data_IF_779047710450
#
_entry.id   IF_779047710450
#
_cell.length_a   1.000
_cell.length_b   1.000
_cell.length_c   1.000
_cell.angle_alpha   90.00
_cell.angle_beta   90.00
_cell.angle_gamma   90.00
#
_symmetry.space_group_name_H-M   'P 1'
#
loop_
_entity.id
_entity.type
_entity.pdbx_description
1 polymer ?
#
# COMPACT_ATOMS: atom_id res chain seq x y z
N UNK A 1 10.26 8.19 16.73
CA UNK A 1 9.71 7.32 16.03
C UNK A 1 9.96 7.12 14.24
N UNK A 2 10.38 5.59 13.90
CA UNK A 2 11.29 5.59 12.34
C UNK A 2 10.00 5.81 10.96
N UNK A 3 10.42 6.53 10.62
CA UNK A 3 9.58 7.07 9.21
C UNK A 3 10.01 6.80 8.20
N UNK A 4 9.97 6.30 6.66
CA UNK A 4 10.39 5.84 6.05
C UNK A 4 9.04 6.11 5.03
N UNK A 5 9.82 6.89 3.43
CA UNK A 5 8.88 6.81 2.52
C UNK A 5 9.27 6.25 1.22
N UNK A 6 8.83 5.16 0.38
CA UNK A 6 9.19 4.55 -0.77
C UNK A 6 8.64 5.29 -2.06
N UNK A 7 9.64 6.33 -2.83
CA UNK A 7 9.06 7.30 -4.26
C UNK A 7 9.32 6.41 -5.40
N UNK A 8 8.25 5.42 -5.82
CA UNK A 8 8.26 4.60 -7.57
C UNK A 8 7.93 5.49 -8.17
N UNK A 9 7.46 7.17 -8.18
CA UNK A 9 6.89 8.01 -9.34
C UNK A 9 7.34 8.17 -10.00
N UNK A 10 8.91 8.24 -10.45
CA UNK A 10 10.13 8.07 -11.56
C UNK A 10 9.83 7.28 -12.33
N UNK A 11 9.65 5.90 -12.03
CA UNK A 11 9.28 4.38 -12.69
C UNK A 11 7.71 4.51 -13.24
N UNK A 12 6.53 5.53 -12.98
CA UNK A 12 5.39 5.45 -12.79
C UNK A 12 4.99 6.37 -14.14
N UNK A 13 6.09 7.09 -14.42
CA UNK A 13 6.27 7.97 -16.39
C UNK A 13 5.70 7.40 -17.09
N UNK A 14 5.48 7.78 -18.28
CA UNK A 14 4.70 6.77 -19.47
C UNK A 14 5.98 7.43 -20.53
N UNK A 15 6.63 6.47 -21.13
CA UNK A 15 7.49 6.22 -21.96
C UNK A 15 7.42 7.53 -23.01
N UNK A 16 5.94 7.42 -23.46
CA UNK A 16 5.70 8.20 -24.88
C UNK A 16 6.41 6.89 -25.92
N UNK A 17 6.35 5.97 -25.97
CA UNK A 17 6.89 4.92 -26.26
C UNK A 17 5.68 3.67 -26.74
N UNK A 18 5.74 2.87 -27.88
CA UNK A 18 4.67 1.88 -27.68
C UNK A 18 4.82 0.62 -26.67
N UNK A 19 3.85 -0.42 -26.06
CA UNK A 19 4.53 -1.66 -25.05
C UNK A 19 5.25 -2.31 -25.53
N UNK A 20 5.85 -2.71 -27.06
CA UNK A 20 7.14 -3.18 -27.55
C UNK A 20 8.33 -2.81 -27.14
N UNK A 21 8.53 -1.24 -27.43
CA UNK A 21 9.67 -0.74 -27.14
C UNK A 21 10.23 -1.07 -26.22
N UNK A 22 11.85 -1.34 -26.01
CA UNK A 22 12.79 -1.70 -24.62
C UNK A 22 12.62 -0.47 -23.87
N UNK A 23 12.72 0.39 -23.87
CA UNK A 23 12.52 1.87 -22.96
C UNK A 23 11.05 1.49 -22.02
N UNK A 24 10.04 0.86 -22.53
CA UNK A 24 8.90 0.89 -22.45
C UNK A 24 8.75 -0.61 -21.20
N UNK A 25 9.42 -1.56 -21.81
CA UNK A 25 9.84 -2.53 -20.88
C UNK A 25 10.37 -2.73 -19.58
N UNK A 26 11.58 -2.01 -19.86
CA UNK A 26 12.45 -1.53 -19.02
C UNK A 26 11.62 -0.86 -18.01
N UNK A 27 11.00 0.28 -17.95
CA UNK A 27 10.20 0.42 -16.95
C UNK A 27 9.05 -0.10 -16.00
N UNK A 28 8.30 -0.94 -16.95
CA UNK A 28 7.84 -1.95 -16.49
C UNK A 28 8.46 -2.74 -15.53
N UNK A 29 9.47 -3.53 -16.22
CA UNK A 29 10.01 -4.38 -15.53
C UNK A 29 10.97 -4.06 -14.52
N UNK A 30 11.44 -2.93 -14.19
CA UNK A 30 12.10 -1.59 -13.08
C UNK A 30 11.33 -1.56 -11.85
N UNK A 31 10.15 -1.03 -12.28
CA UNK A 31 9.06 -1.02 -11.33
C UNK A 31 8.85 -2.09 -10.46
N UNK A 32 8.56 -3.17 -11.25
CA UNK A 32 8.50 -4.67 -10.70
C UNK A 32 9.36 -5.23 -9.80
N UNK A 33 10.49 -5.18 -10.42
CA UNK A 33 11.61 -5.32 -9.46
C UNK A 33 11.83 -4.41 -7.73
N UNK A 34 11.62 -3.26 -7.91
CA UNK A 34 11.45 -2.52 -7.03
C UNK A 34 10.25 -2.77 -5.92
N UNK A 35 9.29 -3.13 -6.71
CA UNK A 35 7.98 -3.06 -6.01
C UNK A 35 8.30 -4.42 -5.15
N UNK A 36 9.00 -5.49 -5.83
CA UNK A 36 9.54 -6.77 -4.77
C UNK A 36 10.58 -6.47 -4.14
N UNK A 37 11.49 -5.66 -3.98
CA UNK A 37 12.49 -4.73 -2.99
C UNK A 37 11.84 -4.30 -2.18
N UNK A 38 10.50 -3.71 -2.16
CA UNK A 38 10.44 -2.67 -1.09
C UNK A 38 9.96 -3.93 -0.24
N UNK A 39 9.09 -4.83 -0.84
CA UNK A 39 8.50 -6.09 0.59
C UNK A 39 9.72 -6.24 0.96
N UNK A 40 10.82 -6.74 0.56
CA UNK A 40 11.80 -7.51 1.67
C UNK A 40 12.13 -6.41 1.97
N UNK A 41 12.21 -5.06 1.76
CA UNK A 41 12.88 -3.48 2.64
C UNK A 41 12.24 -3.64 3.70
N UNK A 42 10.83 -3.70 3.73
CA UNK A 42 9.36 -3.99 5.26
C UNK A 42 9.86 -4.84 5.93
N UNK A 43 10.19 -6.40 5.04
CA UNK A 43 10.28 -7.58 5.56
C UNK A 43 11.61 -7.71 6.74
N UNK A 44 12.40 -6.98 6.30
CA UNK A 44 13.61 -6.19 6.94
C UNK A 44 13.73 -6.00 8.40
N UNK A 45 12.78 -4.38 8.03
CA UNK A 45 12.39 -3.51 9.35
C UNK A 45 11.78 -4.99 10.22
N UNK A 46 10.68 -5.14 9.50
CA UNK A 46 9.69 -6.24 10.79
C UNK A 46 10.73 -7.53 11.54
N UNK A 47 11.69 -7.88 10.80
CA UNK A 47 12.54 -9.00 11.66
C UNK A 47 13.76 -8.04 12.63
N UNK A 48 13.67 -6.68 12.07
CA UNK A 48 14.89 -5.70 13.16
C UNK A 48 14.05 -5.42 14.44
N UNK A 49 12.47 -5.32 14.08
CA UNK A 49 12.39 -4.51 15.61
C UNK A 49 10.95 -5.90 16.13
N UNK A 50 11.04 -6.92 15.67
CA UNK A 50 10.92 -8.07 16.32
C UNK A 50 8.62 -7.85 16.51
N UNK A 51 8.24 -7.11 14.87
CA UNK A 51 7.14 -7.17 14.78
C UNK A 51 6.30 -8.40 14.38
N UNK A 52 5.31 -8.62 14.95
CA UNK A 52 4.22 -9.32 14.78
C UNK A 52 3.42 -9.15 14.15
N UNK A 53 3.20 -7.95 13.78
CA UNK A 53 1.60 -7.92 12.57
C UNK A 53 1.93 -6.56 12.14
N UNK A 54 2.15 -6.89 10.46
CA UNK A 54 1.79 -5.63 9.62
C UNK A 54 0.18 -5.04 9.02
N UNK A 55 -0.09 -3.96 9.03
CA UNK A 55 -1.31 -3.66 8.67
C UNK A 55 -1.52 -2.94 7.54
N UNK A 56 -2.28 -3.43 6.94
CA UNK A 56 -2.08 -3.07 5.51
C UNK A 56 -3.94 -2.41 5.37
N UNK A 57 -3.73 -1.58 3.98
CA UNK A 57 -5.54 -1.49 3.48
C UNK A 57 -5.79 -2.05 2.73
N UNK A 58 -7.27 -2.49 3.37
CA UNK A 58 -8.50 -3.41 2.20
C UNK A 58 -8.76 -2.21 1.50
N UNK A 59 -8.00 -2.32 -0.07
CA UNK A 59 -8.56 -0.68 -1.11
C UNK A 59 -9.50 -1.92 -1.91
N UNK A 60 -10.71 -1.91 -2.05
CA UNK A 60 -11.38 -2.34 -3.44
C UNK A 60 -11.32 -1.40 -4.38
N UNK A 61 -10.85 -1.90 -5.88
CA UNK A 61 -11.02 -0.67 -6.79
C UNK A 61 -12.38 -1.65 -7.23
N UNK A 62 -13.94 -1.31 -6.86
CA UNK A 62 -14.94 -1.95 -7.44
C UNK A 62 -15.37 -1.18 -8.62
N UNK A 63 -15.38 -1.82 -9.94
CA UNK A 63 -15.29 -1.42 -11.05
C UNK A 63 -14.62 -1.40 -12.16
N UNK A 64 -14.35 -1.44 -13.35
CA UNK A 64 -13.22 -0.84 -14.43
C UNK A 64 -13.20 1.06 -13.49
N UNK A 65 -12.23 1.41 -13.41
CA UNK A 65 -11.83 2.44 -13.57
C UNK A 65 -12.27 3.32 -14.20
N UNK A 66 -13.35 4.15 -14.08
CA UNK A 66 -13.35 5.03 -15.50
C UNK A 66 -12.52 5.87 -15.81
N UNK A 67 -11.44 6.22 -16.63
CA UNK A 67 -11.02 6.40 -17.29
C UNK A 67 -9.26 5.50 -16.94
N UNK A 68 -8.92 5.68 -18.38
CA UNK A 68 -7.67 4.91 -19.10
C UNK A 68 -6.16 5.07 -18.24
N UNK A 69 -6.07 6.54 -17.54
CA UNK A 69 -4.90 6.86 -17.00
C UNK A 69 -5.06 6.36 -15.52
N UNK A 70 -6.52 6.64 -14.93
CA UNK A 70 -7.12 5.78 -13.92
C UNK A 70 -6.66 4.30 -13.48
N UNK A 71 -7.21 3.67 -14.53
CA UNK A 71 -6.53 1.63 -14.33
C UNK A 71 -5.13 1.91 -14.98
N UNK A 72 -4.54 2.63 -15.73
CA UNK A 72 -3.25 2.44 -15.79
C UNK A 72 -2.10 2.99 -14.39
N UNK A 73 -2.51 3.57 -13.40
CA UNK A 73 -2.34 4.35 -12.54
C UNK A 73 -2.17 2.93 -11.43
N UNK A 74 -3.77 2.89 -10.79
CA UNK A 74 -4.00 1.86 -9.76
C UNK A 74 -3.72 0.55 -10.11
N UNK A 75 -4.08 0.23 -11.24
CA UNK A 75 -4.02 -0.90 -11.51
C UNK A 75 -2.83 -1.77 -11.95
N UNK A 76 -2.33 -0.90 -13.24
CA UNK A 76 -1.00 -1.80 -13.64
C UNK A 76 0.13 -1.05 -13.48
N UNK A 77 0.64 0.12 -13.00
CA UNK A 77 1.33 0.75 -12.27
C UNK A 77 2.01 0.60 -11.03
N UNK A 78 0.79 0.73 -10.06
CA UNK A 78 0.86 0.40 -8.95
C UNK A 78 1.54 -1.35 -8.26
N UNK A 79 0.14 -2.26 -9.35
CA UNK A 79 0.71 -3.23 -8.89
C UNK A 79 0.61 -3.97 -7.66
N UNK A 80 -0.55 -4.11 -7.25
CA UNK A 80 -0.78 -4.19 -5.44
C UNK A 80 -0.50 -5.59 -5.25
N UNK A 81 -0.89 -6.31 -6.36
CA UNK A 81 -1.32 -7.97 -6.11
C UNK A 81 0.22 -8.65 -5.99
N UNK A 82 1.41 -7.88 -6.83
CA UNK A 82 2.60 -8.47 -6.94
C UNK A 82 3.55 -7.78 -5.38
N UNK A 83 3.45 -7.14 -4.62
CA UNK A 83 3.68 -6.16 -3.62
C UNK A 83 2.64 -7.32 -2.11
N UNK A 84 1.43 -7.21 -2.96
CA UNK A 84 0.57 -8.35 -1.33
C UNK A 84 1.32 -9.96 -1.45
N UNK A 85 1.12 -10.48 -2.33
CA UNK A 85 1.85 -11.98 -2.79
C UNK A 85 3.08 -11.70 -2.38
N UNK A 86 4.11 -11.05 -2.89
CA UNK A 86 5.52 -10.70 -2.10
C UNK A 86 4.96 -10.66 -0.90
N UNK A 87 4.23 -9.67 0.15
CA UNK A 87 4.97 -9.62 1.41
C UNK A 87 3.95 -10.93 2.40
N UNK A 88 2.69 -11.26 1.88
CA UNK A 88 2.05 -12.71 2.25
C UNK A 88 3.15 -13.53 2.00
N UNK A 89 3.80 -14.16 1.38
CA UNK A 89 4.77 -14.82 1.18
C UNK A 89 6.10 -15.07 2.14
N UNK A 90 6.62 -13.41 2.63
CA UNK A 90 7.45 -13.34 3.27
C UNK A 90 6.62 -13.69 4.49
N UNK A 91 5.54 -12.82 5.03
CA UNK A 91 4.73 -13.22 6.33
C UNK A 91 4.88 -14.85 6.57
N UNK A 92 4.52 -15.55 6.23
CA UNK A 92 4.37 -17.17 5.95
C UNK A 92 5.67 -17.85 6.59
N UNK A 93 6.66 -16.90 5.76
CA UNK A 93 7.76 -17.40 5.50
C UNK A 93 8.93 -17.33 6.86
N UNK A 94 8.30 -16.02 7.54
CA UNK A 94 9.04 -15.43 8.95
C UNK A 94 8.41 -14.89 9.83
N UNK A 95 7.00 -15.84 9.83
CA UNK A 95 6.08 -16.13 10.76
C UNK A 95 5.29 -14.54 11.30
N UNK A 96 4.68 -13.70 10.78
CA UNK A 96 4.33 -12.72 11.23
C UNK A 96 2.96 -12.35 10.36
N UNK A 97 2.10 -11.47 10.90
CA UNK A 97 0.67 -11.62 10.08
C UNK A 97 0.57 -10.25 9.46
N UNK A 98 -0.31 -10.70 8.52
CA UNK A 98 -0.49 -9.03 7.39
C UNK A 98 -2.00 -9.40 7.98
N UNK A 99 -2.41 -7.90 8.42
CA UNK A 99 -3.62 -7.59 8.63
C UNK A 99 -4.13 -6.59 8.07
N UNK A 100 -5.61 -6.73 7.16
CA UNK A 100 -5.91 -5.93 6.30
C UNK A 100 -7.38 -5.47 7.03
N UNK A 101 -7.24 -3.97 7.36
CA UNK A 101 -8.43 -2.55 7.55
C UNK A 101 -8.92 -1.81 6.69
N UNK A 102 -9.91 -1.92 6.73
CA UNK A 102 -10.64 -1.35 5.48
C UNK A 102 -10.38 0.49 5.47
N UNK A 103 -9.66 0.91 4.35
CA UNK A 103 -9.61 2.40 4.02
C UNK A 103 -10.13 3.37 4.64
N UNK A 104 -10.76 3.39 4.58
CA UNK A 104 -11.97 4.40 4.81
C UNK A 104 -11.33 6.08 5.23
N UNK A 105 -10.83 6.52 4.07
CA UNK A 105 -10.54 7.82 4.26
C UNK A 105 -9.15 8.26 5.23
N UNK A 106 -8.39 7.14 5.09
CA UNK A 106 -6.98 6.90 6.37
C UNK A 106 -6.30 7.71 6.00
N UNK A 107 -5.82 8.30 4.40
CA UNK A 107 -4.92 9.34 4.36
C UNK A 107 -6.13 11.08 4.63
N UNK A 108 -6.78 11.37 4.99
CA UNK A 108 -7.76 12.48 4.95
C UNK A 108 -7.69 12.33 6.89
N UNK A 109 -8.06 11.49 7.92
CA UNK A 109 -7.91 10.99 8.63
C UNK A 109 -6.61 11.22 9.39
N UNK A 110 -5.45 10.51 8.84
CA UNK A 110 -3.99 10.63 9.26
C UNK A 110 -4.00 11.97 8.97
N UNK A 111 -4.00 12.60 8.48
CA UNK A 111 -3.19 14.36 7.97
C UNK A 111 -4.27 14.74 9.09
N UNK A 112 -5.07 15.17 9.28
CA UNK A 112 -5.83 15.56 10.14
C UNK A 112 -5.32 15.31 11.79
N UNK A 113 -5.10 13.91 12.05
CA UNK A 113 -4.44 13.70 13.01
C UNK A 113 -3.19 14.07 13.74
N UNK A 114 -2.71 13.53 12.34
CA UNK A 114 -0.57 13.34 12.42
C UNK A 114 -0.04 13.98 11.77
N UNK A 115 -0.65 14.85 10.75
CA UNK A 115 -0.07 15.80 9.73
C UNK A 115 1.07 16.29 10.64
N UNK A 116 2.07 16.82 9.61
CA UNK A 116 2.94 17.67 10.47
C UNK A 116 4.11 17.80 8.99
N UNK A 117 5.27 18.88 9.21
CA UNK A 117 6.31 19.47 8.56
C UNK A 117 7.23 17.60 8.27
N UNK A 118 7.30 16.53 9.46
CA UNK A 118 8.02 15.49 9.75
C UNK A 118 6.63 14.36 9.14
N UNK A 119 5.94 14.26 9.35
CA UNK A 119 4.94 13.34 8.64
C UNK A 119 4.02 13.44 7.62
N UNK A 120 4.69 13.65 6.25
CA UNK A 120 3.50 13.48 5.31
C UNK A 120 2.54 12.76 5.22
N UNK A 121 1.65 12.88 4.45
CA UNK A 121 0.39 11.97 3.99
C UNK A 121 0.32 10.71 3.96
N UNK A 122 1.68 10.75 3.60
CA UNK A 122 1.72 8.86 3.28
C UNK A 122 2.38 8.05 5.05
N UNK A 123 2.93 8.85 5.58
CA UNK A 123 3.41 8.07 6.61
C UNK A 123 2.25 8.47 7.83
N UNK A 124 1.21 9.75 7.85
CA UNK A 124 0.40 9.98 8.65
C UNK A 124 -0.74 8.94 8.03
N UNK A 125 -1.11 8.73 7.19
CA UNK A 125 -2.05 7.80 6.59
C UNK A 125 -1.58 6.29 7.34
N UNK A 126 -0.55 6.05 7.27
CA UNK A 126 0.09 4.48 7.97
C UNK A 126 0.41 4.53 8.94
N UNK A 127 -0.04 6.06 9.82
CA UNK A 127 -0.06 6.09 11.61
C UNK A 127 -1.62 5.53 11.92
N UNK A 128 -2.83 6.15 10.90
CA UNK A 128 -4.37 5.83 11.15
C UNK A 128 -4.43 4.33 10.70
N UNK A 129 -3.20 3.59 9.93
CA UNK A 129 -3.84 2.34 9.63
C UNK A 129 -3.08 1.20 10.47
N UNK A 130 -2.21 1.32 11.29
CA UNK A 130 -1.51 0.82 12.27
C UNK A 130 -2.64 0.88 13.37
N UNK A 131 -3.20 2.59 13.70
CA UNK A 131 -3.95 2.71 15.05
C UNK A 131 -5.36 1.42 14.52
N UNK A 132 -5.53 1.58 13.45
CA UNK A 132 -6.94 0.66 13.04
C UNK A 132 -7.35 -0.49 13.52
N UNK A 133 -5.83 -1.27 13.12
CA UNK A 133 -5.26 -2.24 12.83
C UNK A 133 -5.16 -3.02 14.14
N UNK A 134 -4.55 -1.97 15.15
CA UNK A 134 -4.56 -2.22 16.67
C UNK A 134 -5.85 -2.85 17.26
N UNK A 135 -6.54 -1.31 17.45
CA UNK A 135 -7.90 -1.55 17.62
C UNK A 135 -8.95 -2.34 17.12
N UNK A 136 -8.89 -3.09 15.85
CA UNK A 136 -9.39 -4.22 15.03
C UNK A 136 -10.40 -5.09 15.94
N UNK A 137 -8.86 -5.85 16.42
CA UNK A 137 -9.52 -6.77 18.13
C UNK A 137 -9.99 -6.69 19.06
N UNK A 138 -10.47 -5.18 19.08
CA UNK A 138 -10.89 -4.72 20.43
C UNK A 138 -12.58 -4.96 20.36
N UNK A 139 -13.23 -4.95 21.56
CA UNK A 139 -14.67 -5.35 21.35
C UNK A 139 -14.90 -3.95 21.28
N UNK A 140 -16.20 -3.68 20.71
CA UNK A 140 -16.42 -2.65 20.79
C UNK A 140 -15.95 -1.83 19.64
N UNK A 141 -14.88 -1.93 19.41
CA UNK A 141 -14.49 -0.87 18.36
C UNK A 141 -15.56 -0.78 16.94
N UNK A 142 -15.77 0.24 17.06
CA UNK A 142 -16.31 1.12 15.08
C UNK A 142 -15.59 1.37 14.48
N UNK A 143 -15.50 1.12 13.25
CA UNK A 143 -15.33 2.05 12.10
C UNK A 143 -16.16 1.31 11.34
N UNK A 144 -16.59 2.60 10.22
CA UNK A 144 -18.04 2.39 9.05
C UNK A 144 -17.60 2.02 8.22
N UNK A 145 -18.34 0.88 7.63
CA UNK A 145 -17.93 0.38 6.37
C UNK A 145 -18.41 0.62 5.60
N UNK A 146 -18.37 1.89 4.50
CA UNK A 146 -18.47 2.11 3.68
C UNK A 146 -18.66 1.44 1.81
N UNK A 147 -18.76 -0.04 2.12
CA UNK A 147 -18.44 -1.21 1.23
C UNK A 147 -20.26 -1.35 1.08
N UNK A 148 -21.05 -0.81 2.24
CA UNK A 148 -22.39 -1.51 1.93
C UNK A 148 -23.62 0.38 1.47
N UNK A 149 -23.29 0.55 0.66
CA UNK A 149 -24.16 1.70 0.13
C UNK A 149 -24.63 1.47 -1.68
N UNK A 150 -24.79 0.62 -2.11
CA UNK A 150 -25.03 0.41 -3.34
C UNK A 150 -26.21 -1.18 -3.39
N UNK A 151 -27.29 -1.24 -3.03
CA UNK A 151 -28.29 -2.28 -3.42
C UNK A 151 -29.21 -1.34 -4.17
#
# INVERSE_FOLDING_TARGET
MHKRVFDLSKLTKKSGKSSSNAKSKYFVNKRKFETINLAYEIDKLVKSWNVGKIVIEDICFENKLKGKERNRLCKNSWDRCLFENKLGMLSKLHGYEVVEVNAAYSSIVGNIMYGNETTPDMVAASIEIARRGFKKFEKGWFYPDFRKSLN
#
